data_IF_582293356558
#
_entry.id   IF_582293356558
#
_cell.length_a   1.000
_cell.length_b   1.000
_cell.length_c   1.000
_cell.angle_alpha   90.00
_cell.angle_beta   90.00
_cell.angle_gamma   90.00
#
_symmetry.space_group_name_H-M   'P 1'
#
loop_
_entity.id
_entity.type
_entity.pdbx_description
1 polymer ?
#
# COMPACT_ATOMS: atom_id res chain seq x y z
N UNK A 1 14.82 22.51 -2.24
CA UNK A 1 15.86 21.48 -2.01
C UNK A 1 16.41 21.19 -0.35
N UNK A 2 16.33 19.53 -0.41
CA UNK A 2 16.88 18.89 1.25
C UNK A 2 17.89 19.13 2.12
N UNK A 3 17.88 19.48 2.81
CA UNK A 3 18.97 19.32 3.38
C UNK A 3 20.16 17.92 3.22
N UNK A 4 21.18 18.25 2.99
CA UNK A 4 22.22 17.26 3.31
C UNK A 4 22.00 16.23 4.61
N UNK A 5 22.86 15.21 4.54
CA UNK A 5 22.91 14.37 5.68
C UNK A 5 23.58 14.97 6.53
N UNK A 6 24.85 15.69 6.27
CA UNK A 6 25.83 16.49 7.04
C UNK A 6 25.13 17.38 8.02
N UNK A 7 24.34 18.00 7.63
CA UNK A 7 23.48 18.95 7.81
C UNK A 7 21.76 18.90 8.93
N UNK A 8 21.59 17.21 9.33
CA UNK A 8 20.85 17.00 10.04
C UNK A 8 21.56 17.09 11.60
N UNK A 9 20.43 18.36 12.15
CA UNK A 9 20.26 18.39 13.76
C UNK A 9 20.20 16.92 14.59
N UNK A 10 20.78 16.95 15.82
CA UNK A 10 21.14 15.64 16.70
C UNK A 10 19.00 15.57 16.92
N UNK A 11 18.10 16.35 16.81
CA UNK A 11 16.61 15.81 17.05
C UNK A 11 16.11 15.64 15.52
N UNK A 12 16.66 15.64 14.56
CA UNK A 12 15.92 15.59 13.33
C UNK A 12 16.56 13.87 13.02
N UNK A 13 17.90 13.41 13.57
CA UNK A 13 18.08 12.39 13.69
C UNK A 13 17.92 11.39 14.66
N UNK A 14 17.53 11.91 15.63
CA UNK A 14 16.59 11.36 16.70
C UNK A 14 14.96 11.03 15.91
N UNK A 15 14.66 12.13 15.71
CA UNK A 15 13.30 11.34 14.63
C UNK A 15 13.22 10.19 13.82
N UNK A 16 14.38 10.04 12.99
CA UNK A 16 14.67 8.86 12.43
C UNK A 16 15.05 7.98 12.77
N UNK A 17 15.64 7.63 13.88
CA UNK A 17 16.16 6.80 14.40
C UNK A 17 14.93 6.49 15.39
N UNK A 18 13.64 6.71 15.89
CA UNK A 18 12.35 6.63 16.49
C UNK A 18 11.62 6.28 15.56
N UNK A 19 11.00 6.62 14.60
CA UNK A 19 10.53 5.97 13.26
C UNK A 19 10.79 4.61 12.69
N UNK A 20 12.35 4.54 12.71
CA UNK A 20 13.28 3.07 12.06
C UNK A 20 12.92 1.91 13.20
N UNK A 21 13.20 2.84 14.32
CA UNK A 21 12.90 1.66 15.45
C UNK A 21 11.61 1.69 15.90
N UNK A 22 10.06 2.25 15.54
CA UNK A 22 9.02 2.20 16.11
C UNK A 22 8.27 0.90 16.76
N UNK A 23 8.01 1.31 17.73
CA UNK A 23 6.87 -0.61 17.97
C UNK A 23 6.66 -1.18 16.94
N UNK A 24 5.93 -2.31 17.18
CA UNK A 24 5.25 -2.98 16.21
C UNK A 24 3.72 -2.23 15.66
N UNK A 25 3.05 -2.15 16.98
CA UNK A 25 1.89 -1.46 17.11
C UNK A 25 1.46 0.13 16.60
N UNK A 26 2.74 0.67 16.05
CA UNK A 26 2.86 1.66 15.14
C UNK A 26 3.60 2.11 13.82
N UNK A 27 4.04 0.65 14.00
CA UNK A 27 4.16 0.68 11.58
C UNK A 27 3.53 0.65 10.97
N UNK A 28 2.69 1.22 10.58
CA UNK A 28 1.35 1.73 9.82
C UNK A 28 1.46 2.82 9.60
N UNK A 29 1.31 3.71 8.31
CA UNK A 29 0.86 4.96 7.86
C UNK A 29 -0.38 5.49 7.88
N UNK A 30 -0.97 4.38 7.63
CA UNK A 30 -2.49 4.67 6.70
C UNK A 30 -3.73 4.97 8.23
N UNK A 31 -4.48 5.89 7.61
CA UNK A 31 -5.99 6.28 9.01
C UNK A 31 -6.48 5.02 8.63
N UNK A 32 -7.26 5.37 10.20
CA UNK A 32 -8.83 4.25 10.82
C UNK A 32 -9.71 4.28 9.15
N UNK A 33 -9.54 5.56 8.59
CA UNK A 33 -10.82 5.81 7.44
C UNK A 33 -10.56 4.98 5.98
N UNK A 34 -8.71 5.50 6.02
CA UNK A 34 -8.37 4.91 4.80
C UNK A 34 -8.12 2.72 4.94
N UNK A 35 -8.09 2.97 5.80
CA UNK A 35 -8.14 0.81 6.17
C UNK A 35 -9.08 0.29 6.09
N UNK A 36 -10.49 0.72 6.30
CA UNK A 36 -11.86 0.71 6.07
C UNK A 36 -12.17 1.16 4.96
N UNK A 37 -11.99 2.05 4.41
CA UNK A 37 -12.64 2.57 2.90
C UNK A 37 -11.68 1.43 1.97
N UNK A 38 -10.38 1.07 2.17
CA UNK A 38 -9.90 -0.16 1.38
C UNK A 38 -10.62 -1.45 1.39
N UNK A 39 -10.63 -1.64 2.88
CA UNK A 39 -11.34 -3.31 2.85
C UNK A 39 -12.59 -3.43 2.04
N UNK A 40 -13.51 -2.07 2.64
CA UNK A 40 -15.08 -2.11 1.64
C UNK A 40 -14.70 -2.40 -0.04
N UNK A 41 -13.83 -1.91 -0.45
CA UNK A 41 -13.72 -1.81 -1.38
C UNK A 41 -12.95 -3.34 -1.84
N UNK A 42 -11.89 -3.92 -1.00
CA UNK A 42 -11.71 -5.23 -1.71
C UNK A 42 -12.50 -6.29 -1.41
N UNK A 43 -13.76 -5.94 -0.21
CA UNK A 43 -14.88 -6.89 0.11
C UNK A 43 -15.26 -6.93 -0.69
N UNK A 44 -15.93 -5.95 -2.34
CA UNK A 44 -16.67 -5.91 -3.36
C UNK A 44 -15.63 -6.78 -4.91
N UNK A 45 -14.43 -7.07 -4.70
CA UNK A 45 -13.60 -7.58 -5.41
C UNK A 45 -13.51 -8.95 -5.24
N UNK A 46 -12.98 -9.54 -4.02
CA UNK A 46 -12.61 -10.60 -3.44
C UNK A 46 -13.95 -11.04 -2.95
N UNK A 47 -14.10 -12.16 -2.85
CA UNK A 47 -15.05 -12.98 -2.03
C UNK A 47 -14.11 -14.47 -1.61
N UNK A 48 -14.42 -13.84 0.08
CA UNK A 48 -13.92 -14.91 0.78
C UNK A 48 -14.54 -16.00 1.30
N UNK A 49 -14.44 -17.90 0.70
CA UNK A 49 -15.46 -18.47 0.36
C UNK A 49 -15.85 -19.07 1.85
N UNK A 50 -15.39 -18.41 3.07
CA UNK A 50 -15.32 -19.43 4.60
C UNK A 50 -16.18 -18.48 5.69
N UNK A 51 -16.61 -17.03 5.13
CA UNK A 51 -16.85 -16.25 6.17
C UNK A 51 -18.13 -16.05 5.63
N UNK A 52 -19.09 -15.34 7.07
CA UNK A 52 -20.02 -14.83 6.63
C UNK A 52 -19.98 -13.09 6.90
N UNK A 53 -20.33 -11.97 5.44
CA UNK A 53 -19.94 -10.98 5.39
C UNK A 53 -19.27 -10.32 6.68
N UNK A 54 -19.87 -10.25 7.64
CA UNK A 54 -19.30 -8.98 9.08
C UNK A 54 -18.03 -9.58 9.42
N UNK A 55 -17.97 -10.87 9.24
CA UNK A 55 -16.31 -11.51 9.75
C UNK A 55 -15.53 -11.70 8.46
N UNK A 56 -15.76 -11.44 7.21
CA UNK A 56 -15.06 -11.27 6.23
C UNK A 56 -14.14 -9.29 6.20
N UNK A 57 -14.92 -8.94 6.23
CA UNK A 57 -14.34 -7.32 6.48
C UNK A 57 -13.46 -7.37 7.26
N UNK A 58 -13.33 -7.79 9.05
CA UNK A 58 -12.64 -7.71 9.84
C UNK A 58 -10.96 -8.57 8.95
N UNK A 59 -11.10 -9.50 8.53
CA UNK A 59 -10.07 -10.31 7.57
C UNK A 59 -9.63 -9.37 7.11
N UNK A 60 -10.21 -9.08 5.97
CA UNK A 60 -9.92 -7.71 4.82
C UNK A 60 -8.91 -6.77 5.75
N UNK A 61 -9.68 -6.29 6.53
CA UNK A 61 -8.67 -4.69 7.55
C UNK A 61 -7.59 -5.38 7.82
N UNK A 62 -7.61 -6.12 8.37
CA UNK A 62 -6.05 -7.30 8.54
C UNK A 62 -5.35 -7.61 7.52
N UNK A 63 -5.68 -7.98 6.12
CA UNK A 63 -4.84 -7.83 5.34
C UNK A 63 -4.13 -6.64 5.30
N UNK A 64 -4.81 -5.63 4.73
CA UNK A 64 -4.54 -4.15 4.94
C UNK A 64 -3.27 -3.56 5.79
N UNK A 65 -3.70 -3.51 7.03
CA UNK A 65 -2.80 -3.75 8.13
C UNK A 65 -1.43 -4.44 8.02
N UNK A 66 -1.95 -5.57 7.59
CA UNK A 66 -0.30 -6.29 7.04
C UNK A 66 0.54 -5.98 5.69
N UNK A 67 -0.13 -5.52 4.84
CA UNK A 67 0.33 -4.25 3.85
C UNK A 67 0.82 -3.37 4.12
N UNK A 68 0.12 -2.29 4.65
CA UNK A 68 0.42 -1.53 5.22
C UNK A 68 1.99 -1.70 6.20
N UNK A 69 1.79 -2.31 7.09
CA UNK A 69 2.91 -2.87 7.79
C UNK A 69 4.14 -3.13 7.22
N UNK A 70 4.06 -4.13 6.35
CA UNK A 70 5.33 -4.60 4.91
C UNK A 70 5.57 -3.52 4.32
N UNK A 71 4.70 -2.56 3.70
CA UNK A 71 5.33 -1.09 3.41
C UNK A 71 5.99 -0.35 4.02
N UNK A 72 5.74 -0.26 5.08
CA UNK A 72 6.60 0.46 6.58
C UNK A 72 7.90 -0.54 6.75
N UNK A 73 7.73 -1.40 6.90
CA UNK A 73 9.04 -2.08 7.23
C UNK A 73 9.87 -2.40 6.24
N UNK A 74 9.58 -2.43 4.78
CA UNK A 74 10.32 -2.67 3.75
C UNK A 74 10.83 -1.53 2.26
N UNK A 75 9.94 -0.21 2.75
CA UNK A 75 10.45 1.19 2.24
C UNK A 75 11.28 1.75 3.11
N UNK A 76 12.17 2.41 2.78
CA UNK A 76 12.62 3.88 3.58
C UNK A 76 11.53 4.61 3.77
N UNK A 77 11.48 5.12 4.87
CA UNK A 77 10.41 5.68 5.20
C UNK A 77 10.61 7.41 3.92
N UNK A 78 11.39 7.79 3.82
CA UNK A 78 11.53 8.65 2.58
C UNK A 78 10.12 8.19 1.32
N UNK A 79 10.67 7.10 0.89
CA UNK A 79 9.66 6.91 -0.40
C UNK A 79 8.55 5.98 0.39
N UNK A 80 8.30 5.43 1.65
CA UNK A 80 6.70 5.79 1.76
C UNK A 80 6.46 7.06 2.06
N UNK A 81 6.97 8.03 2.49
CA UNK A 81 6.03 9.35 2.89
C UNK A 81 6.43 10.02 1.15
N UNK A 82 7.18 9.71 0.14
CA UNK A 82 7.13 10.38 -0.94
C UNK A 82 5.99 9.53 -1.84
N UNK A 83 5.38 7.97 -1.52
CA UNK A 83 4.21 7.52 -1.86
C UNK A 83 2.59 8.47 -1.42
N UNK A 84 3.51 9.25 -0.25
CA UNK A 84 1.90 9.65 0.37
C UNK A 84 1.63 11.39 0.13
N UNK A 85 3.22 11.77 0.02
CA UNK A 85 3.54 13.15 -0.86
C UNK A 85 2.36 13.57 -1.93
N UNK A 86 0.80 14.82 -1.51
CA UNK A 86 0.76 14.75 -2.60
C UNK A 86 1.37 15.84 -3.84
N UNK A 87 2.59 16.57 -2.77
CA UNK A 87 3.59 17.25 -3.76
C UNK A 87 4.92 16.71 -5.20
N UNK A 88 5.06 15.53 -4.59
CA UNK A 88 5.99 14.87 -5.82
C UNK A 88 5.58 13.42 -6.25
N UNK A 89 4.66 13.69 -7.41
CA UNK A 89 4.68 12.79 -8.07
C UNK A 89 5.55 12.12 -8.66
N UNK A 90 5.00 10.43 -8.60
CA UNK A 90 6.41 9.45 -9.33
C UNK A 90 5.69 9.29 -10.24
N UNK A 91 7.14 9.02 -11.39
CA UNK A 91 6.80 9.46 -12.69
C UNK A 91 5.88 7.46 -13.08
N UNK A 92 5.40 7.20 -13.85
CA UNK A 92 4.68 6.26 -14.68
C UNK A 92 5.90 4.88 -14.52
N UNK A 93 6.85 5.25 -14.62
CA UNK A 93 7.55 3.98 -15.16
C UNK A 93 8.11 3.48 -13.83
N UNK A 94 8.53 4.29 -12.77
CA UNK A 94 8.49 4.21 -11.36
C UNK A 94 7.53 3.29 -10.50
N UNK A 95 6.12 4.43 -10.75
CA UNK A 95 4.74 3.79 -10.27
C UNK A 95 4.66 2.36 -10.73
N UNK A 96 5.03 1.79 -11.84
CA UNK A 96 4.81 0.42 -12.26
C UNK A 96 5.61 -0.25 -11.65
N UNK A 97 6.87 -0.17 -11.82
CA UNK A 97 8.04 -0.85 -11.13
C UNK A 97 7.81 -1.07 -9.87
N UNK A 98 7.60 -0.59 -8.98
CA UNK A 98 7.26 -0.31 -7.52
C UNK A 98 6.40 -1.05 -7.03
N UNK A 99 4.57 -1.03 -7.91
CA UNK A 99 4.13 -1.82 -7.79
C UNK A 99 3.95 -3.26 -8.12
N UNK A 100 4.93 -3.87 -9.12
CA UNK A 100 5.35 -5.12 -9.51
C UNK A 100 6.39 -5.64 -8.37
N UNK A 101 7.25 -4.95 -7.96
CA UNK A 101 8.23 -5.18 -7.36
C UNK A 101 7.82 -5.51 -5.45
N UNK A 102 7.14 -4.14 -5.00
CA UNK A 102 6.26 -4.55 -3.65
C UNK A 102 5.44 -5.72 -3.89
N UNK A 103 4.34 -6.24 -4.89
CA UNK A 103 3.12 -7.02 -4.57
C UNK A 103 4.17 -8.52 -4.96
N UNK A 104 5.15 -8.46 -5.91
CA UNK A 104 5.76 -9.84 -5.60
C UNK A 104 6.67 -9.90 -4.37
N UNK A 105 7.20 -8.97 -3.73
CA UNK A 105 8.09 -8.67 -2.81
C UNK A 105 7.17 -9.06 -1.38
N UNK A 106 5.64 -8.92 -1.22
CA UNK A 106 4.80 -9.07 -0.03
C UNK A 106 4.59 -10.21 -0.51
N UNK A 107 3.84 -10.94 -1.96
CA UNK A 107 3.50 -12.46 -1.88
C UNK A 107 4.71 -12.90 -1.41
N UNK A 108 5.62 -12.92 -1.12
CA UNK A 108 6.73 -13.99 -1.00
C UNK A 108 7.03 -13.77 0.21
N UNK A 109 6.70 -12.52 1.33
CA UNK A 109 7.01 -12.94 2.47
C UNK A 109 5.98 -12.72 3.46
N UNK A 110 4.42 -12.13 3.18
CA UNK A 110 3.20 -12.21 3.60
C UNK A 110 2.48 -13.49 3.49
N UNK A 111 2.23 -14.61 4.14
CA UNK A 111 1.32 -15.84 3.46
C UNK A 111 0.18 -15.53 5.00
N UNK A 112 -1.02 -15.53 3.70
CA UNK A 112 -2.46 -15.17 4.59
C UNK A 112 -3.30 -16.48 4.94
N UNK A 113 -3.33 -17.45 5.98
CA UNK A 113 -4.22 -18.45 6.41
C UNK A 113 -5.20 -18.59 5.88
N UNK A 114 -5.76 -19.32 4.69
CA UNK A 114 -7.05 -19.37 4.47
C UNK A 114 -7.05 -18.74 2.82
N UNK A 115 -6.58 -17.75 2.79
CA UNK A 115 -6.95 -17.45 1.33
C UNK A 115 -6.03 -17.59 0.13
N UNK A 116 -6.94 -18.22 -0.53
CA UNK A 116 -6.11 -18.61 -1.81
C UNK A 116 -4.78 -17.83 -2.50
N UNK A 117 -4.01 -18.46 -2.54
CA UNK A 117 -2.97 -17.11 -3.21
C UNK A 117 -3.47 -16.48 -4.90
N UNK A 118 -4.07 -16.76 -5.11
CA UNK A 118 -4.42 -15.63 -6.21
C UNK A 118 -5.44 -14.74 -5.58
N UNK A 119 -5.99 -14.79 -4.32
CA UNK A 119 -6.84 -13.97 -3.89
C UNK A 119 -5.83 -13.13 -3.08
N UNK A 120 -4.82 -13.68 -1.87
CA UNK A 120 -3.67 -12.71 -1.84
C UNK A 120 -2.70 -11.96 -2.87
N UNK A 121 -2.62 -12.59 -3.82
CA UNK A 121 -1.72 -11.76 -4.90
C UNK A 121 -2.97 -10.68 -5.68
N UNK A 122 -3.75 -10.33 -5.54
CA UNK A 122 -4.64 -9.63 -5.69
C UNK A 122 -5.11 -8.92 -5.05
N UNK A 123 -4.61 -8.85 -3.49
CA UNK A 123 -4.69 -8.03 -2.36
C UNK A 123 -4.08 -7.37 -2.32
N UNK A 124 -2.81 -7.92 -2.63
CA UNK A 124 -1.13 -6.96 -2.48
C UNK A 124 -1.24 -6.27 -3.54
N UNK A 125 -1.67 -6.77 -5.26
CA UNK A 125 -1.55 -5.70 -6.14
C UNK A 125 -2.73 -4.71 -6.39
N UNK A 126 -4.08 -4.51 -5.22
CA UNK A 126 -4.68 -4.29 -5.21
C UNK A 126 -4.58 -2.42 -3.98
N UNK A 127 -4.03 -3.43 -3.38
CA UNK A 127 -3.68 -2.63 -2.10
C UNK A 127 -2.63 -1.42 -2.22
N UNK A 128 -1.50 -2.15 -2.84
CA UNK A 128 -0.11 -1.09 -3.11
C UNK A 128 -0.74 -0.15 -4.54
N UNK A 129 -0.87 -1.34 -5.54
CA UNK A 129 -1.46 -0.61 -6.64
C UNK A 129 -2.31 1.27 -6.17
N UNK A 130 -3.22 0.85 -5.13
CA UNK A 130 -4.08 1.86 -4.98
C UNK A 130 -3.26 3.04 -4.03
N UNK A 131 -2.54 2.78 -3.57
CA UNK A 131 -1.28 3.36 -2.54
C UNK A 131 -0.38 4.00 -3.31
N UNK A 132 0.13 3.81 -4.45
CA UNK A 132 1.09 4.11 -5.25
C UNK A 132 0.35 5.22 -6.76
N UNK A 133 -0.80 4.74 -7.00
CA UNK A 133 -1.48 5.40 -7.76
C UNK A 133 -2.00 6.82 -7.18
N UNK A 134 -2.19 6.88 -5.71
CA UNK A 134 -2.76 7.98 -4.94
C UNK A 134 -1.10 8.95 -5.28
N UNK A 135 0.24 8.50 -4.83
CA UNK A 135 1.48 8.90 -5.25
C UNK A 135 1.26 9.94 -6.15
N UNK A 136 1.08 9.15 -7.53
CA UNK A 136 1.12 9.44 -8.86
C UNK A 136 0.27 10.80 -9.25
N UNK A 137 -1.04 11.26 -8.90
CA UNK A 137 -1.88 12.03 -9.35
C UNK A 137 -1.55 13.30 -8.58
N UNK A 138 -0.71 13.53 -7.18
CA UNK A 138 -0.60 14.24 -6.67
C UNK A 138 -2.23 14.74 -6.10
N UNK A 139 -2.91 13.66 -6.24
CA UNK A 139 -4.47 14.05 -5.98
C UNK A 139 -4.42 13.18 -4.30
N UNK A 140 -5.75 14.30 -3.70
CA UNK A 140 -6.14 13.59 -2.29
C UNK A 140 -6.62 12.42 -2.97
N UNK A 141 -6.14 11.37 -2.00
CA UNK A 141 -6.73 10.22 -2.00
C UNK A 141 -7.72 9.66 -2.06
N UNK A 142 -8.78 10.65 -1.38
CA UNK A 142 -10.64 10.78 -1.78
C UNK A 142 -10.61 10.35 -3.38
N UNK A 143 -9.74 11.30 -4.84
CA UNK A 143 -10.08 10.80 -5.85
C UNK A 143 -9.71 9.72 -6.25
N UNK A 144 -8.81 8.89 -6.10
CA UNK A 144 -8.18 7.97 -6.54
C UNK A 144 -8.91 6.76 -5.69
N UNK A 145 -9.95 6.97 -4.40
CA UNK A 145 -10.97 6.15 -3.89
C UNK A 145 -12.14 6.07 -4.93
N UNK A 146 -12.43 7.06 -5.06
CA UNK A 146 -13.07 7.31 -6.37
C UNK A 146 -13.30 6.12 -7.85
N UNK A 147 -12.23 6.21 -8.52
CA UNK A 147 -11.52 5.71 -9.10
C UNK A 147 -11.43 4.03 -9.09
N UNK A 148 -11.34 3.69 -7.99
CA UNK A 148 -11.01 3.03 -7.72
C UNK A 148 -12.04 1.47 -7.98
N UNK A 149 -13.18 1.53 -8.19
CA UNK A 149 -13.86 0.73 -8.20
C UNK A 149 -13.94 0.38 -9.77
N UNK A 150 -13.73 0.83 -10.62
CA UNK A 150 -13.25 0.92 -12.05
C UNK A 150 -11.53 -0.11 -12.14
N UNK A 151 -11.11 0.29 -11.67
CA UNK A 151 -9.68 -0.69 -11.14
C UNK A 151 -9.85 -1.82 -11.67
N UNK A 152 -8.89 -1.89 -12.80
CA UNK A 152 -8.87 -3.70 -13.18
C UNK A 152 -7.68 -3.93 -12.39
N UNK A 153 -7.26 -4.94 -11.47
CA UNK A 153 -6.23 -5.43 -10.64
C UNK A 153 -6.12 -7.01 -12.12
N UNK A 154 -5.22 -7.00 -12.69
CA UNK A 154 -4.70 -8.19 -13.20
C UNK A 154 -4.38 -9.42 -13.18
N UNK A 155 -4.60 -10.25 -13.15
CA UNK A 155 -3.82 -11.63 -13.26
C UNK A 155 -2.59 -11.70 -13.17
N UNK A 156 -2.01 -11.54 -14.35
CA UNK A 156 -0.29 -12.13 -14.86
C UNK A 156 0.21 -10.73 -14.43
N UNK A 157 1.47 -11.25 -14.35
CA UNK A 157 2.59 -10.04 -13.63
C UNK A 157 2.86 -9.32 -14.95
N UNK A 158 2.58 -9.59 -16.19
CA UNK A 158 3.18 -8.64 -17.28
C UNK A 158 1.89 -7.48 -17.33
N UNK A 159 0.66 -7.81 -17.40
CA UNK A 159 -0.03 -7.33 -17.36
C UNK A 159 -0.56 -6.09 -16.27
N UNK A 160 0.29 -5.81 -14.91
CA UNK A 160 0.35 -4.86 -13.84
C UNK A 160 0.78 -3.71 -14.46
N UNK A 161 1.06 -3.14 -16.07
CA UNK A 161 1.79 -2.37 -16.56
C UNK A 161 0.09 -1.41 -16.38
N UNK A 162 -0.63 -2.43 -16.93
CA UNK A 162 -2.68 -1.46 -16.98
C UNK A 162 -2.89 -1.06 -15.64
N UNK A 163 -2.37 -1.05 -14.69
CA UNK A 163 -3.12 -0.88 -13.21
C UNK A 163 -2.85 1.03 -13.08
N UNK A 164 -2.01 1.23 -13.35
CA UNK A 164 -0.85 2.35 -13.57
C UNK A 164 -1.52 3.50 -14.55
N UNK A 165 -2.14 3.14 -15.54
CA UNK A 165 -2.67 3.92 -16.67
C UNK A 165 -4.07 4.32 -16.29
N UNK A 166 -4.14 5.50 -17.07
CA UNK A 166 -5.25 7.00 -17.20
C UNK A 166 -6.10 5.92 -17.62
#
# INVERSE_FOLDING_TARGET
MGKKVAELTVSEFQILLNDYFAEPVKRYKMTFDEIKDLAERLNRKIDVPLVKETKEEKILIKIILKIDTFLYDNLPNEFYDLIRSTDRGIDDKEAKRLVRRLSKSANKRIDIPYIPEFAEKFAFRFVIGMVVKAARKKLNFDKVRADSDNMVVPDSDEDIEKMVED
#
